data_IF_585835920595
#
_entry.id   IF_585835920595
#
_cell.length_a   1.000
_cell.length_b   1.000
_cell.length_c   1.000
_cell.angle_alpha   90.00
_cell.angle_beta   90.00
_cell.angle_gamma   90.00
#
_symmetry.space_group_name_H-M   'P 1'
#
loop_
_entity.id
_entity.type
_entity.pdbx_description
1 polymer ?
#
# COMPACT_ATOMS: atom_id res chain seq x y z
N UNK A 1 -38.09 -10.80 -5.37
CA UNK A 1 -37.14 -10.21 -6.07
C UNK A 1 -36.53 -8.90 -6.02
N UNK A 2 -36.10 -8.38 -5.15
CA UNK A 2 -35.39 -6.48 -4.39
C UNK A 2 -34.25 -6.71 -5.38
N UNK A 3 -35.08 -5.40 -6.43
CA UNK A 3 -33.69 -4.30 -7.18
C UNK A 3 -33.40 -3.64 -6.43
N UNK A 4 -31.87 -3.85 -6.50
CA UNK A 4 -31.19 -2.89 -5.56
C UNK A 4 -30.40 -1.53 -6.72
N UNK A 5 -31.33 -1.07 -6.53
CA UNK A 5 -30.25 0.46 -7.59
C UNK A 5 -28.71 0.61 -6.97
N UNK A 6 -27.88 -0.22 -7.92
CA UNK A 6 -26.99 0.84 -7.66
C UNK A 6 -26.90 2.10 -8.22
N UNK A 7 -25.93 2.90 -7.31
CA UNK A 7 -25.79 4.20 -7.23
C UNK A 7 -24.57 3.86 -8.65
N UNK A 8 -24.18 5.01 -9.77
CA UNK A 8 -23.23 4.96 -10.16
C UNK A 8 -22.34 5.93 -9.45
N UNK A 9 -21.26 5.79 -9.32
CA UNK A 9 -20.26 6.33 -8.29
C UNK A 9 -18.82 6.92 -9.46
N UNK A 10 -19.15 6.54 -10.52
CA UNK A 10 -18.20 7.04 -11.61
C UNK A 10 -17.06 5.92 -11.42
N UNK A 11 -15.87 6.68 -12.10
CA UNK A 11 -14.85 5.47 -12.45
C UNK A 11 -13.96 5.64 -10.93
N UNK A 12 -13.94 4.47 -10.14
CA UNK A 12 -13.35 3.92 -9.08
C UNK A 12 -11.73 4.45 -8.90
N UNK A 13 -11.30 5.66 -7.85
CA UNK A 13 -10.37 6.04 -7.64
C UNK A 13 -9.54 5.55 -6.67
N UNK A 14 -10.42 5.29 -5.78
CA UNK A 14 -9.82 4.37 -4.65
C UNK A 14 -10.79 3.32 -3.88
N UNK A 15 -10.27 1.74 -3.66
CA UNK A 15 -10.47 0.87 -3.22
C UNK A 15 -10.33 0.37 -2.02
N UNK A 16 -10.94 -0.11 -0.68
CA UNK A 16 -10.16 -0.89 0.41
C UNK A 16 -8.86 0.19 0.71
N UNK A 17 -8.88 1.65 0.93
CA UNK A 17 -7.57 2.31 1.28
C UNK A 17 -6.32 2.44 0.12
N UNK A 18 -6.67 1.51 -0.88
CA UNK A 18 -5.56 1.33 -2.48
C UNK A 18 -5.92 2.34 -3.32
N UNK A 19 -5.48 3.58 -3.43
CA UNK A 19 -5.88 4.29 -4.59
C UNK A 19 -5.17 3.47 -5.71
N UNK A 20 -5.76 3.83 -6.74
CA UNK A 20 -5.91 3.67 -8.13
C UNK A 20 -5.66 4.58 -9.28
N UNK A 21 -5.11 4.73 -10.32
CA UNK A 21 -5.01 5.87 -11.23
C UNK A 21 -4.54 4.51 -12.45
N UNK A 22 -4.24 5.32 -13.84
CA UNK A 22 -4.53 4.38 -15.07
C UNK A 22 -3.77 5.55 -16.06
N UNK A 23 -2.96 5.76 -16.56
CA UNK A 23 -1.89 6.34 -17.81
C UNK A 23 -2.05 5.60 -18.77
N UNK A 24 -2.34 5.82 -20.25
CA UNK A 24 -1.99 5.16 -21.43
C UNK A 24 -0.51 4.79 -21.57
N UNK A 25 0.44 5.82 -20.81
CA UNK A 25 1.94 5.51 -20.72
C UNK A 25 2.44 4.28 -19.63
N UNK A 26 2.06 4.53 -18.72
CA UNK A 26 2.95 3.51 -17.42
C UNK A 26 1.76 2.44 -17.08
N UNK A 27 0.42 2.60 -17.32
CA UNK A 27 -0.65 1.95 -17.20
C UNK A 27 -1.42 1.68 -16.06
N UNK A 28 -1.44 1.07 -14.95
CA UNK A 28 -2.22 0.75 -13.91
C UNK A 28 -1.26 1.56 -12.61
N UNK A 29 -1.18 2.49 -11.98
CA UNK A 29 -0.49 2.80 -10.34
C UNK A 29 -0.80 2.68 -9.46
N UNK A 30 -0.60 1.64 -8.29
CA UNK A 30 -1.59 1.48 -7.17
C UNK A 30 -0.37 2.18 -5.86
N UNK A 31 -1.51 2.51 -5.54
CA UNK A 31 -0.77 3.36 -3.98
C UNK A 31 -1.17 3.37 -2.99
N UNK A 32 -0.94 3.64 -1.88
CA UNK A 32 -1.30 3.38 -0.43
C UNK A 32 -0.63 4.22 0.71
N UNK A 33 -0.37 5.44 0.17
CA UNK A 33 0.04 6.31 0.94
C UNK A 33 -0.46 7.17 2.03
N UNK A 34 -1.68 7.21 1.70
CA UNK A 34 -2.81 7.85 2.42
C UNK A 34 -3.22 6.35 3.66
N UNK A 35 -2.90 5.48 3.46
CA UNK A 35 -3.10 4.38 4.41
C UNK A 35 -1.99 4.24 5.04
N UNK A 36 -0.87 3.79 5.02
CA UNK A 36 0.56 4.33 5.54
C UNK A 36 0.29 5.53 6.96
N UNK A 37 -0.09 6.99 5.88
CA UNK A 37 -0.59 7.85 6.76
C UNK A 37 -1.50 7.72 7.70
N UNK A 38 -2.54 7.29 7.37
CA UNK A 38 -3.94 7.15 8.63
C UNK A 38 -3.16 6.22 9.80
N UNK A 39 -2.80 5.27 8.99
CA UNK A 39 -1.89 4.10 10.40
C UNK A 39 -0.84 4.93 10.79
N UNK A 40 0.12 5.55 10.65
CA UNK A 40 1.05 5.93 11.32
C UNK A 40 0.60 7.24 12.78
N UNK A 41 -0.91 8.18 11.93
CA UNK A 41 -1.21 9.00 12.98
C UNK A 41 -2.18 8.44 13.80
N UNK A 42 -2.87 7.42 13.89
CA UNK A 42 -3.56 6.20 14.45
C UNK A 42 -2.54 5.44 15.50
N UNK A 43 -1.42 5.53 15.36
CA UNK A 43 -0.02 5.34 16.08
C UNK A 43 0.73 6.37 17.31
N UNK A 44 0.18 7.39 16.61
CA UNK A 44 0.75 8.50 17.11
C UNK A 44 2.68 8.64 16.56
N UNK A 45 2.57 8.16 15.44
CA UNK A 45 3.61 7.60 14.60
C UNK A 45 4.13 8.99 13.38
N UNK A 46 3.50 9.58 13.45
CA UNK A 46 3.10 10.60 12.45
C UNK A 46 4.40 11.59 12.44
N UNK A 47 5.06 11.64 13.64
CA UNK A 47 6.27 12.61 13.79
C UNK A 47 7.67 12.00 14.27
N UNK A 48 6.96 10.60 14.30
CA UNK A 48 8.49 9.70 14.54
C UNK A 48 9.31 9.48 13.72
N UNK A 49 10.59 10.18 14.07
CA UNK A 49 11.51 9.59 13.12
C UNK A 49 11.92 8.45 12.80
N UNK A 50 11.93 7.80 11.37
CA UNK A 50 12.02 6.60 10.96
C UNK A 50 13.33 6.41 10.98
N UNK A 51 13.83 5.20 11.78
CA UNK A 51 15.20 4.44 11.74
C UNK A 51 15.21 3.38 10.61
N UNK A 52 15.99 2.95 10.21
CA UNK A 52 16.05 1.76 10.03
C UNK A 52 15.87 0.47 10.70
N UNK A 53 15.09 -0.61 10.40
CA UNK A 53 15.27 -1.43 11.42
C UNK A 53 16.37 -2.34 10.75
N UNK A 54 17.03 -3.00 11.84
CA UNK A 54 17.69 -3.90 11.66
C UNK A 54 17.65 -5.36 11.15
N UNK A 55 17.18 -5.21 9.61
CA UNK A 55 17.58 -6.69 8.70
C UNK A 55 18.38 -7.40 8.72
N UNK A 56 18.35 -8.01 9.89
CA UNK A 56 18.86 -9.05 10.22
C UNK A 56 20.43 -9.28 9.92
N UNK A 57 21.64 -9.32 9.93
CA UNK A 57 22.74 -9.16 9.67
C UNK A 57 23.35 -10.41 8.57
N UNK A 58 24.02 -10.25 7.90
CA UNK A 58 24.68 -11.04 7.11
C UNK A 58 24.68 -12.60 7.05
N UNK A 59 23.68 -13.17 5.92
CA UNK A 59 23.61 -14.66 6.24
C UNK A 59 24.84 -15.41 6.29
N UNK A 60 25.40 -15.49 7.29
CA UNK A 60 26.31 -16.63 7.70
C UNK A 60 26.03 -17.90 7.46
N UNK A 61 25.69 -18.32 6.15
CA UNK A 61 25.41 -19.78 5.74
C UNK A 61 24.28 -19.97 4.53
N UNK A 62 24.92 -19.67 3.29
CA UNK A 62 24.55 -20.35 2.29
C UNK A 62 25.95 -21.37 1.81
N UNK A 63 26.52 -21.88 2.10
CA UNK A 63 27.43 -22.93 1.40
C UNK A 63 27.09 -23.25 -0.16
N UNK A 64 27.84 -22.82 -1.03
CA UNK A 64 27.38 -23.59 -2.21
C UNK A 64 27.27 -24.76 -2.42
N UNK A 65 26.29 -25.45 -2.41
CA UNK A 65 26.27 -26.69 -3.05
C UNK A 65 26.85 -27.00 -3.99
N UNK A 66 27.46 -28.59 -4.09
CA UNK A 66 28.46 -29.35 -4.87
C UNK A 66 27.73 -29.23 -6.55
#
# INVERSE_FOLDING_TARGET
>A
MQVVELKDLGVVSKFLGVAFSYDEEDGWALDQEQVIQDMLVKFGLDKAAPVSTPIGGEQDGEAPGE
#
